data_IF_412210445449
#
_entry.id   IF_412210445449
#
_cell.length_a   1.000
_cell.length_b   1.000
_cell.length_c   1.000
_cell.angle_alpha   90.00
_cell.angle_beta   90.00
_cell.angle_gamma   90.00
#
_symmetry.space_group_name_H-M   'P 1'
#
loop_
_entity.id
_entity.type
_entity.pdbx_description
1 polymer ?
#
# COMPACT_ATOMS: atom_id res chain seq x y z
N UNK A 1 -36.59 4.95 -10.76
CA UNK A 1 -34.88 5.11 -11.00
C UNK A 1 -34.66 5.81 -9.79
N UNK A 2 -34.23 4.49 -9.03
CA UNK A 2 -33.97 5.03 -7.65
C UNK A 2 -32.01 4.65 -7.44
N UNK A 3 -31.13 5.19 -7.34
CA UNK A 3 -29.60 4.70 -6.78
C UNK A 3 -29.77 4.81 -5.18
N UNK A 4 -29.68 3.25 -4.72
CA UNK A 4 -29.17 3.44 -3.64
C UNK A 4 -28.21 2.88 -3.35
N UNK A 5 -27.14 3.84 -3.42
CA UNK A 5 -25.62 3.84 -2.50
C UNK A 5 -25.78 4.79 -1.03
N UNK A 6 -26.61 4.19 -0.18
CA UNK A 6 -26.66 4.90 1.05
C UNK A 6 -27.18 3.88 2.23
N UNK A 7 -26.49 4.33 3.00
CA UNK A 7 -26.37 4.14 4.73
C UNK A 7 -25.91 2.87 4.91
N UNK A 8 -24.40 2.63 4.93
CA UNK A 8 -23.61 1.37 6.25
C UNK A 8 -23.60 2.13 7.27
N UNK A 9 -23.51 2.04 8.43
CA UNK A 9 -23.31 2.77 9.59
C UNK A 9 -21.56 2.28 9.81
N UNK A 10 -21.32 3.06 10.43
CA UNK A 10 -19.48 2.66 11.10
C UNK A 10 -19.26 1.70 11.75
N UNK A 11 -20.49 1.25 12.48
CA UNK A 11 -20.68 0.50 13.86
C UNK A 11 -21.10 -1.43 12.21
N UNK A 12 -21.66 -1.31 11.49
CA UNK A 12 -21.99 -2.28 10.68
C UNK A 12 -20.73 -2.85 9.71
N UNK A 13 -19.70 -1.73 9.28
CA UNK A 13 -18.36 -1.73 9.37
C UNK A 13 -17.89 -2.96 10.11
N UNK A 14 -18.13 -2.84 11.17
CA UNK A 14 -17.40 -4.05 12.23
C UNK A 14 -17.44 -5.20 12.35
N UNK A 15 -18.80 -5.19 11.96
CA UNK A 15 -19.56 -6.91 12.08
C UNK A 15 -19.09 -7.71 10.55
N UNK A 16 -18.62 -6.82 9.18
CA UNK A 16 -17.83 -7.37 8.11
C UNK A 16 -16.54 -6.97 8.03
N UNK A 17 -15.66 -7.28 9.36
CA UNK A 17 -14.26 -7.29 9.57
C UNK A 17 -14.51 -8.66 8.48
N UNK A 18 -14.36 -8.69 7.43
CA UNK A 18 -14.10 -10.14 6.23
C UNK A 18 -12.94 -11.31 7.12
N UNK A 19 -13.15 -12.19 6.94
CA UNK A 19 -12.21 -13.12 7.25
C UNK A 19 -11.48 -13.02 6.41
N UNK A 20 -11.56 -12.59 4.89
CA UNK A 20 -10.12 -12.33 4.44
C UNK A 20 -8.94 -11.05 5.01
N UNK A 21 -9.58 -10.18 5.72
CA UNK A 21 -8.97 -8.80 6.09
C UNK A 21 -8.11 -9.85 7.54
N UNK A 22 -9.05 -10.10 8.07
CA UNK A 22 -8.72 -11.13 9.65
C UNK A 22 -7.47 -11.84 8.50
N UNK A 23 -6.92 -12.54 7.67
CA UNK A 23 -5.77 -13.44 6.69
C UNK A 23 -5.08 -12.81 6.24
N UNK A 24 -5.60 -11.27 5.68
CA UNK A 24 -3.95 -10.52 5.51
C UNK A 24 -3.31 -9.53 6.88
N UNK A 25 -4.27 -9.38 7.90
CA UNK A 25 -3.62 -8.66 9.39
C UNK A 25 -2.73 -9.70 9.74
N UNK A 26 -2.93 -11.45 9.36
CA UNK A 26 -2.70 -11.93 10.83
C UNK A 26 -1.02 -12.28 9.78
N UNK A 27 -1.25 -12.32 8.52
CA UNK A 27 -0.11 -12.69 7.73
C UNK A 27 1.27 -11.59 7.65
N UNK A 28 0.58 -10.29 7.99
CA UNK A 28 1.65 -9.27 8.13
C UNK A 28 2.12 -9.11 9.51
N UNK A 29 1.65 -9.44 10.59
CA UNK A 29 1.44 -9.86 11.55
C UNK A 29 2.69 -10.70 11.87
N UNK A 30 2.08 -11.85 11.19
CA UNK A 30 3.68 -13.20 11.24
C UNK A 30 4.86 -12.43 10.50
N UNK A 31 4.88 -11.89 9.63
CA UNK A 31 5.43 -11.51 8.39
C UNK A 31 6.78 -10.46 9.96
N UNK A 32 6.04 -9.28 10.60
CA UNK A 32 6.58 -8.62 12.06
C UNK A 32 7.15 -9.44 12.69
N UNK A 33 7.02 -10.32 13.46
CA UNK A 33 7.41 -11.44 14.32
C UNK A 33 8.28 -12.23 14.01
N UNK A 34 8.57 -12.83 12.65
CA UNK A 34 9.68 -13.37 12.49
C UNK A 34 10.77 -12.60 11.62
N UNK A 35 10.57 -11.19 11.36
CA UNK A 35 11.91 -10.15 10.80
C UNK A 35 12.14 -9.93 11.89
N UNK A 36 13.79 -9.88 11.88
CA UNK A 36 14.11 -9.40 12.79
C UNK A 36 14.35 -8.25 13.52
N UNK A 37 14.60 -7.40 15.08
CA UNK A 37 14.65 -5.94 14.68
C UNK A 37 15.09 -4.72 13.58
N UNK A 38 14.45 -4.25 13.33
CA UNK A 38 14.87 -2.71 11.67
C UNK A 38 15.43 -4.17 10.17
N UNK A 39 14.70 -5.64 10.28
CA UNK A 39 14.61 -6.54 9.57
C UNK A 39 13.56 -6.22 8.54
N UNK A 40 13.88 -6.33 7.05
CA UNK A 40 12.99 -5.78 5.86
C UNK A 40 12.46 -7.07 5.35
N UNK A 41 11.49 -6.74 5.05
CA UNK A 41 10.77 -7.90 3.80
C UNK A 41 10.68 -6.78 2.21
N UNK A 42 10.57 -7.29 1.24
CA UNK A 42 10.69 -6.87 0.09
C UNK A 42 9.32 -7.93 -0.47
N UNK A 43 8.80 -6.74 -1.10
CA UNK A 43 7.04 -7.29 -1.53
C UNK A 43 7.18 -6.77 -3.06
N UNK A 44 7.78 -8.16 -3.82
CA UNK A 44 7.93 -7.99 -5.31
C UNK A 44 7.15 -8.31 -6.36
N UNK A 45 6.35 -9.20 -5.80
CA UNK A 45 5.17 -9.86 -6.40
C UNK A 45 3.94 -9.73 -6.10
N UNK A 46 3.48 -8.43 -5.86
CA UNK A 46 1.90 -8.23 -5.68
C UNK A 46 1.69 -7.97 -7.28
N UNK A 47 1.30 -9.01 -7.89
CA UNK A 47 1.07 -8.62 -9.44
C UNK A 47 0.07 -8.07 -9.87
N UNK A 48 0.36 -6.96 -10.43
CA UNK A 48 -0.45 -5.71 -10.99
C UNK A 48 -1.01 -5.29 -10.44
N UNK A 49 -1.05 -4.57 -8.98
CA UNK A 49 -2.28 -3.82 -8.21
C UNK A 49 -1.57 -3.05 -8.56
N UNK A 50 -0.55 -2.59 -8.53
CA UNK A 50 -0.07 -0.60 -8.38
C UNK A 50 0.46 -0.19 -9.15
N UNK A 51 0.94 -0.81 -9.88
CA UNK A 51 1.25 -0.35 -11.36
C UNK A 51 2.35 1.31 -11.51
N UNK A 52 2.59 1.71 -10.54
CA UNK A 52 2.91 3.28 -10.20
C UNK A 52 4.54 3.32 -10.16
N UNK A 53 5.04 4.43 -10.54
CA UNK A 53 6.50 4.49 -10.97
C UNK A 53 7.21 5.80 -10.53
N UNK A 54 7.99 5.99 -9.43
CA UNK A 54 8.73 7.14 -8.90
C UNK A 54 8.69 8.12 -9.73
N UNK A 55 8.17 9.19 -9.00
CA UNK A 55 8.73 10.83 -9.85
C UNK A 55 8.91 11.36 -8.87
N UNK A 56 8.37 12.99 -9.17
CA UNK A 56 8.47 14.50 -8.41
C UNK A 56 6.96 15.07 -8.55
N UNK A 57 6.41 14.71 -7.52
CA UNK A 57 4.85 15.64 -7.46
C UNK A 57 4.74 17.06 -8.04
N UNK A 58 6.26 17.93 -7.78
CA UNK A 58 6.36 18.96 -8.45
C UNK A 58 6.27 19.07 -9.87
N UNK A 59 6.57 18.00 -10.22
CA UNK A 59 6.71 18.28 -11.87
C UNK A 59 5.74 16.59 -12.98
N UNK A 60 4.74 16.82 -12.22
CA UNK A 60 3.82 15.06 -12.79
C UNK A 60 3.52 15.45 -14.23
N UNK A 61 4.16 13.95 -14.28
CA UNK A 61 4.27 13.39 -15.47
C UNK A 61 2.76 13.57 -16.64
N UNK A 62 2.47 14.03 -17.57
CA UNK A 62 1.26 13.89 -18.30
C UNK A 62 0.44 12.89 -18.06
N UNK A 63 -0.79 12.79 -17.50
CA UNK A 63 -1.67 11.78 -17.83
C UNK A 63 -1.55 10.47 -16.61
N UNK A 64 -0.61 11.32 -15.13
CA UNK A 64 -0.64 10.56 -14.21
C UNK A 64 -1.26 11.54 -12.79
N UNK A 65 -1.62 10.58 -12.00
CA UNK A 65 -2.24 11.29 -10.68
C UNK A 65 -1.38 10.90 -9.86
N UNK A 66 -0.53 11.97 -9.07
CA UNK A 66 0.37 11.91 -7.71
C UNK A 66 0.22 11.54 -6.94
N UNK A 67 0.69 10.75 -5.60
CA UNK A 67 0.52 10.11 -4.28
C UNK A 67 2.27 10.77 -3.81
N UNK A 68 2.06 11.59 -3.27
CA UNK A 68 3.21 12.46 -2.19
C UNK A 68 3.56 11.37 -0.88
N UNK A 69 4.57 10.64 -0.93
CA UNK A 69 5.07 9.73 0.13
C UNK A 69 5.80 10.90 1.24
N UNK A 70 5.56 10.65 2.32
CA UNK A 70 6.11 11.19 3.85
C UNK A 70 7.68 10.25 4.06
N UNK A 71 7.17 9.20 3.61
CA UNK A 71 8.28 7.83 4.19
C UNK A 71 9.18 7.47 3.38
N UNK A 72 8.97 8.22 2.01
CA UNK A 72 10.18 7.95 0.76
C UNK A 72 10.34 8.85 0.41
N UNK A 73 11.78 8.99 -0.32
CA UNK A 73 12.46 9.59 -0.90
C UNK A 73 12.31 10.20 -2.29
N UNK A 74 11.22 10.21 -2.66
CA UNK A 74 10.81 10.35 -4.06
C UNK A 74 8.65 9.63 -3.80
N UNK A 75 8.46 10.91 -4.58
CA UNK A 75 6.79 10.45 -4.78
C UNK A 75 6.55 8.99 -6.02
N UNK A 76 5.19 8.78 -5.26
CA UNK A 76 4.77 8.03 -6.66
C UNK A 76 3.71 8.36 -7.48
N UNK A 77 3.91 8.01 -8.57
CA UNK A 77 3.17 8.41 -9.91
C UNK A 77 2.21 7.28 -10.43
N UNK A 78 1.10 7.57 -10.58
CA UNK A 78 0.42 5.96 -11.29
C UNK A 78 -0.48 6.80 -12.32
N UNK A 79 -0.45 5.95 -13.43
CA UNK A 79 -1.72 6.53 -14.69
C UNK A 79 -2.82 6.53 -14.09
N UNK A 80 -3.45 7.44 -15.16
CA UNK A 80 -4.79 8.04 -14.61
C UNK A 80 -5.86 6.84 -15.21
N UNK A 81 -5.93 6.00 -15.85
CA UNK A 81 -6.97 4.72 -16.04
C UNK A 81 -6.23 3.87 -14.97
N UNK A 82 -5.32 4.11 -13.95
CA UNK A 82 -5.11 2.94 -12.99
C UNK A 82 -5.33 3.98 -12.02
N UNK A 83 -6.11 4.71 -11.56
CA UNK A 83 -6.22 5.53 -10.08
C UNK A 83 -6.97 4.58 -8.96
N UNK A 84 -7.61 3.69 -9.45
CA UNK A 84 -7.96 2.73 -8.81
C UNK A 84 -7.27 1.94 -7.89
N UNK A 85 -6.17 1.93 -8.58
CA UNK A 85 -4.75 1.28 -8.03
C UNK A 85 -3.84 1.78 -7.26
N UNK A 86 -3.61 3.18 -6.97
CA UNK A 86 -3.51 4.28 -6.46
C UNK A 86 -3.82 4.51 -5.00
N UNK A 87 -5.52 3.97 -4.67
CA UNK A 87 -6.39 3.52 -3.54
C UNK A 87 -5.92 2.74 -2.81
N UNK A 88 -5.48 1.13 -3.37
CA UNK A 88 -5.31 0.17 -3.09
C UNK A 88 -4.15 -0.08 -2.61
N UNK A 89 -3.08 0.50 -3.21
CA UNK A 89 -1.93 1.17 -2.89
C UNK A 89 -1.68 1.88 -1.46
N UNK A 90 -2.20 3.02 -1.30
CA UNK A 90 -2.64 3.54 -0.24
C UNK A 90 -3.28 2.63 1.15
N UNK A 91 -4.21 1.83 1.07
CA UNK A 91 -5.16 1.16 1.88
C UNK A 91 -3.97 -0.37 1.56
N UNK A 92 -3.09 -0.38 1.18
CA UNK A 92 -1.82 -1.98 1.36
C UNK A 92 -1.09 -0.87 2.40
N UNK A 93 -0.28 0.27 2.18
CA UNK A 93 0.37 0.79 3.48
C UNK A 93 -0.35 1.06 4.65
N UNK A 94 -1.20 1.66 4.59
CA UNK A 94 -1.75 1.47 6.18
C UNK A 94 -2.11 0.29 7.38
N UNK A 95 -2.49 -0.86 5.84
CA UNK A 95 -2.37 -2.51 6.60
C UNK A 95 -0.99 -2.52 6.99
N UNK A 96 -0.02 -2.33 6.31
CA UNK A 96 1.17 -2.62 6.98
C UNK A 96 1.75 -2.28 7.92
N UNK A 97 1.21 -1.15 7.95
CA UNK A 97 1.82 0.27 9.32
C UNK A 97 1.11 -0.11 10.33
N UNK A 98 -0.50 -0.21 10.03
CA UNK A 98 -1.12 -0.90 11.64
C UNK A 98 -0.51 -2.61 12.12
N UNK A 99 -0.21 -3.30 11.58
CA UNK A 99 1.07 -4.55 11.93
C UNK A 99 2.70 -3.88 12.28
N UNK A 100 2.99 -2.82 12.08
CA UNK A 100 4.35 -2.65 12.61
C UNK A 100 5.41 -2.90 11.37
N UNK A 101 4.92 -2.65 10.50
CA UNK A 101 6.09 -2.55 8.83
C UNK A 101 6.08 -1.63 7.81
N UNK A 102 6.83 -0.66 8.34
CA UNK A 102 7.02 0.43 7.68
C UNK A 102 7.66 0.79 6.51
N UNK A 103 6.71 1.39 5.69
CA UNK A 103 7.22 1.60 3.82
C UNK A 103 8.52 2.59 4.18
N UNK A 104 9.47 1.97 3.66
CA UNK A 104 11.07 2.59 3.84
C UNK A 104 11.76 2.62 2.61
N UNK A 105 11.46 1.67 1.05
CA UNK A 105 12.04 1.71 0.32
C UNK A 105 10.95 1.62 -0.74
N UNK A 106 11.53 2.54 -1.95
CA UNK A 106 10.39 2.04 -2.93
C UNK A 106 11.42 0.81 -4.09
N UNK A 107 11.57 -0.23 -3.93
CA UNK A 107 12.20 -1.35 -4.49
C UNK A 107 11.76 -1.67 -6.16
N UNK A 108 12.54 -1.72 -6.67
CA UNK A 108 12.55 -1.39 -7.93
C UNK A 108 13.10 -2.86 -8.81
N UNK A 109 12.16 -3.85 -9.03
CA UNK A 109 13.06 -4.94 -9.29
C UNK A 109 13.35 -5.51 -10.68
N UNK A 110 13.03 -4.62 -11.99
CA UNK A 110 13.31 -4.48 -12.76
C UNK A 110 13.65 -3.85 -13.90
N UNK A 111 14.39 -3.98 -15.08
CA UNK A 111 14.66 -3.01 -16.11
C UNK A 111 13.16 -2.20 -16.46
N UNK A 112 12.19 -2.76 -15.93
CA UNK A 112 10.92 -2.08 -16.68
C UNK A 112 10.76 -1.15 -15.72
N UNK A 113 11.12 -0.84 -14.41
CA UNK A 113 10.82 -0.20 -13.21
C UNK A 113 9.30 -0.11 -12.50
N UNK A 114 8.97 -1.74 -12.70
CA UNK A 114 8.34 -2.06 -11.45
C UNK A 114 8.02 -1.82 -10.29
N UNK A 115 7.60 -1.00 -9.42
CA UNK A 115 7.62 -0.91 -8.27
C UNK A 115 7.66 -2.45 -7.41
N UNK A 116 8.39 -2.73 -6.53
CA UNK A 116 7.58 -3.02 -5.20
C UNK A 116 8.37 -2.68 -3.83
N UNK A 117 7.99 -2.82 -3.06
CA UNK A 117 8.10 -1.66 -1.56
C UNK A 117 8.63 -2.65 -1.01
N UNK A 118 9.89 -1.62 0.17
CA UNK A 118 10.17 -2.32 1.24
C UNK A 118 10.01 -2.19 2.02
N UNK A 119 9.48 -3.20 3.31
CA UNK A 119 8.68 -2.36 4.36
C UNK A 119 9.84 -3.04 5.53
N UNK A 120 9.87 -2.18 6.61
CA UNK A 120 10.83 -2.75 7.78
C UNK A 120 10.16 -2.85 8.65
N UNK A 121 10.42 -3.64 9.84
CA UNK A 121 9.48 -4.09 11.06
C UNK A 121 10.42 -2.48 11.80
N UNK A 122 9.24 -1.96 12.75
CA UNK A 122 9.40 -1.02 13.44
C UNK A 122 9.09 -1.33 14.74
N UNK A 123 9.70 -0.97 15.96
CA UNK A 123 8.81 -1.78 17.52
C UNK A 123 7.09 -1.17 17.13
N UNK A 124 6.53 -2.09 17.74
CA UNK A 124 4.88 -2.15 17.86
C UNK A 124 5.55 -0.95 19.32
N UNK A 125 4.84 0.23 19.29
CA UNK A 125 4.64 1.62 21.12
C UNK A 125 3.29 0.73 21.66
#
# INVERSE_FOLDING_TARGET
MTYHLGNMSIADTRKYILPQYKIMTSFWQNMHSLLAPRGMVVVNNVPGFFEGHACECEKPIKGTVCSPQESLSVDLCFLKKDQAKSLLFKRFIELTEETGLKLTTPAFFNKKRKIGVGLQRVPLE
#
